data_IF_706378476889
#
_entry.id   IF_706378476889
#
_cell.length_a   1.000
_cell.length_b   1.000
_cell.length_c   1.000
_cell.angle_alpha   90.00
_cell.angle_beta   90.00
_cell.angle_gamma   90.00
#
_symmetry.space_group_name_H-M   'P 1'
#
loop_
_entity.id
_entity.type
_entity.pdbx_description
1 polymer ?
#
# COMPACT_ATOMS: atom_id res chain seq x y z
N UNK A 1 13.94 -8.93 -9.35
CA UNK A 1 12.57 -8.02 -9.19
C UNK A 1 11.28 -9.25 -9.05
N UNK A 2 10.26 -8.61 -8.56
CA UNK A 2 9.39 -9.67 -8.48
C UNK A 2 8.30 -8.71 -8.85
N UNK A 3 6.63 -9.23 -9.59
CA UNK A 3 5.72 -8.45 -10.22
C UNK A 3 4.35 -8.99 -9.13
N UNK A 4 4.45 -7.67 -8.56
CA UNK A 4 2.93 -8.08 -7.75
C UNK A 4 1.90 -7.25 -8.37
N UNK A 5 0.58 -7.53 -8.03
CA UNK A 5 -1.08 -7.37 -8.47
C UNK A 5 -0.85 -6.19 -8.20
N UNK A 6 -0.70 -6.22 -6.52
CA UNK A 6 -0.48 -5.04 -5.72
C UNK A 6 0.36 -4.73 -4.37
N UNK A 7 1.49 -3.82 -3.90
CA UNK A 7 2.06 -3.78 -2.78
C UNK A 7 1.34 -2.61 -1.45
N UNK A 8 1.72 -3.39 -0.52
CA UNK A 8 1.23 -2.06 0.65
C UNK A 8 2.65 -2.29 2.09
N UNK A 9 2.95 -1.02 2.27
CA UNK A 9 4.20 -0.25 2.79
C UNK A 9 3.04 0.24 3.82
N UNK A 10 3.89 0.71 4.53
CA UNK A 10 3.75 1.49 6.07
C UNK A 10 4.79 2.60 6.15
N UNK A 11 4.17 4.19 5.83
CA UNK A 11 5.22 5.21 6.23
C UNK A 11 5.02 6.13 7.13
N UNK A 12 6.08 6.29 7.98
CA UNK A 12 5.91 6.92 9.20
C UNK A 12 6.28 8.04 9.33
N UNK A 13 6.37 9.06 9.61
CA UNK A 13 6.84 10.20 9.34
C UNK A 13 6.62 10.79 11.27
N UNK A 14 8.04 11.18 11.43
CA UNK A 14 8.01 11.30 13.06
C UNK A 14 7.41 12.88 13.38
N UNK A 15 6.96 13.42 14.62
CA UNK A 15 6.64 14.76 14.52
C UNK A 15 7.69 15.35 14.90
N UNK A 16 8.58 15.03 15.70
CA UNK A 16 9.32 15.25 16.43
C UNK A 16 11.00 15.78 15.72
N UNK A 17 11.36 15.09 14.70
CA UNK A 17 12.36 15.57 13.94
C UNK A 17 11.96 15.57 12.45
N UNK A 18 12.16 17.12 12.07
CA UNK A 18 11.90 17.18 10.47
C UNK A 18 11.77 16.28 8.99
N UNK A 19 13.09 15.25 9.43
CA UNK A 19 13.53 14.53 8.50
C UNK A 19 13.33 12.91 8.80
N UNK A 20 13.25 12.22 9.48
CA UNK A 20 13.04 11.06 9.81
C UNK A 20 11.88 9.99 9.07
N UNK A 21 11.86 10.08 8.05
CA UNK A 21 10.27 9.41 7.19
C UNK A 21 10.93 7.97 7.01
N UNK A 22 10.40 6.97 7.76
CA UNK A 22 10.40 5.23 8.08
C UNK A 22 9.62 4.32 6.67
N UNK A 23 9.88 3.30 6.12
CA UNK A 23 9.11 3.09 5.23
C UNK A 23 8.88 1.26 6.06
N UNK A 24 7.99 1.15 6.23
CA UNK A 24 8.07 -0.24 7.30
C UNK A 24 7.59 -1.27 5.96
N UNK A 25 8.48 -2.02 5.17
CA UNK A 25 7.67 -2.94 4.38
C UNK A 25 8.46 -4.56 4.95
N UNK A 26 7.26 -5.24 5.37
CA UNK A 26 7.35 -6.76 5.45
C UNK A 26 7.85 -7.80 4.99
N UNK A 27 8.55 -7.27 3.14
CA UNK A 27 8.50 -8.43 2.51
C UNK A 27 9.99 -7.55 1.94
N UNK A 28 10.56 -7.05 2.22
CA UNK A 28 11.96 -6.37 2.19
C UNK A 28 12.78 -7.10 2.50
N UNK A 29 14.08 -6.86 1.35
CA UNK A 29 15.31 -7.37 1.44
C UNK A 29 16.10 -5.99 2.36
N UNK A 30 15.86 -4.58 1.92
CA UNK A 30 16.42 -3.87 2.96
C UNK A 30 16.13 -3.73 4.37
N UNK A 31 17.11 -2.67 4.92
CA UNK A 31 17.07 -2.66 6.50
C UNK A 31 15.36 -2.72 7.00
N UNK A 32 14.86 -3.06 8.40
CA UNK A 32 13.49 -2.49 8.80
C UNK A 32 13.31 -1.89 9.84
N UNK A 33 12.89 -0.47 10.39
CA UNK A 33 12.59 0.48 9.11
C UNK A 33 13.39 0.32 7.96
N UNK A 34 13.04 1.04 7.21
CA UNK A 34 14.28 1.73 5.69
C UNK A 34 13.99 3.21 5.71
N UNK A 35 14.76 3.56 5.64
CA UNK A 35 14.95 5.40 5.29
C UNK A 35 14.19 5.49 3.88
N UNK A 36 13.19 6.60 3.94
CA UNK A 36 12.14 6.37 2.79
C UNK A 36 12.94 6.76 1.23
N UNK A 37 14.28 7.77 1.39
CA UNK A 37 15.06 7.90 0.17
C UNK A 37 15.42 6.73 0.03
N UNK A 38 16.32 6.09 0.93
CA UNK A 38 17.03 4.89 0.34
C UNK A 38 15.91 3.27 -0.05
N UNK A 39 14.38 3.51 0.34
CA UNK A 39 13.67 2.48 0.02
C UNK A 39 13.35 2.74 -1.50
N UNK A 40 13.09 4.34 -1.48
CA UNK A 40 12.68 4.79 -2.76
C UNK A 40 13.54 4.36 -4.19
N UNK A 41 15.02 4.60 -3.77
CA UNK A 41 16.05 4.74 -4.66
C UNK A 41 15.80 3.18 -5.13
N UNK A 42 16.16 2.24 -3.88
CA UNK A 42 16.58 0.60 -4.22
C UNK A 42 15.45 0.00 -4.44
N UNK A 43 14.35 0.54 -4.11
CA UNK A 43 12.87 -0.55 -4.02
C UNK A 43 12.30 0.05 -5.60
N UNK A 44 12.27 1.15 -6.18
CA UNK A 44 11.48 2.02 -7.36
C UNK A 44 12.64 2.05 -8.39
N UNK A 45 13.45 1.18 -8.60
CA UNK A 45 13.81 1.16 -10.12
C UNK A 45 13.29 1.49 -11.34
N UNK A 46 13.68 2.24 -12.10
CA UNK A 46 12.92 2.47 -13.54
C UNK A 46 13.15 1.64 -14.22
N UNK A 47 12.03 0.87 -14.44
CA UNK A 47 12.04 -0.35 -15.12
C UNK A 47 11.48 0.79 -17.04
N UNK A 48 11.75 0.76 -17.95
CA UNK A 48 11.38 1.57 -19.10
C UNK A 48 10.77 0.40 -19.54
N UNK A 49 9.42 0.48 -18.99
CA UNK A 49 8.07 -0.55 -19.76
C UNK A 49 6.86 0.31 -19.17
N UNK A 50 6.31 1.25 -20.05
CA UNK A 50 5.06 2.07 -19.72
C UNK A 50 4.31 0.96 -18.78
N UNK A 51 3.57 0.18 -19.01
CA UNK A 51 2.70 -1.56 -18.54
C UNK A 51 3.23 -1.49 -17.19
N UNK A 52 4.05 -1.20 -16.56
CA UNK A 52 4.67 -1.44 -14.78
C UNK A 52 5.06 0.14 -14.23
N UNK A 53 4.70 0.82 -15.01
CA UNK A 53 4.70 2.10 -14.20
C UNK A 53 4.12 2.35 -13.36
N UNK A 54 4.35 2.58 -11.74
CA UNK A 54 3.69 2.32 -10.40
C UNK A 54 2.58 3.34 -10.07
N UNK A 55 2.03 3.44 -9.36
CA UNK A 55 1.05 4.63 -9.39
C UNK A 55 0.96 4.33 -7.65
N UNK A 56 0.67 5.20 -6.66
CA UNK A 56 0.92 5.45 -5.01
C UNK A 56 -0.49 6.00 -4.59
N UNK A 57 -1.91 4.80 -3.70
CA UNK A 57 -2.81 5.27 -2.98
C UNK A 57 -1.93 6.03 -1.51
N UNK A 58 -2.13 6.80 -1.16
CA UNK A 58 -1.31 7.76 0.10
C UNK A 58 -2.61 7.62 1.13
N UNK A 59 -2.90 6.84 2.09
CA UNK A 59 -3.94 6.76 2.58
C UNK A 59 -3.88 7.29 3.94
N UNK A 60 -4.53 7.88 5.12
CA UNK A 60 -3.93 8.61 6.47
C UNK A 60 -4.08 7.09 7.07
N UNK A 61 -3.32 6.84 8.37
CA UNK A 61 -3.30 5.14 8.98
C UNK A 61 -4.77 5.22 9.75
N UNK A 62 -5.15 6.45 10.33
CA UNK A 62 -6.62 6.50 10.68
C UNK A 62 -7.65 6.09 10.15
N UNK A 63 -7.52 6.59 8.61
CA UNK A 63 -8.62 6.58 7.99
C UNK A 63 -8.50 4.79 7.23
N UNK A 64 -7.65 4.33 7.26
CA UNK A 64 -7.35 3.09 6.65
C UNK A 64 -7.51 1.80 7.50
N UNK A 65 -7.40 2.35 9.04
CA UNK A 65 -7.84 1.59 10.10
C UNK A 65 -9.42 1.76 10.27
N UNK A 66 -10.08 2.85 10.22
CA UNK A 66 -11.60 2.89 9.75
C UNK A 66 -12.08 2.59 8.92
N UNK A 67 -11.67 2.08 7.79
CA UNK A 67 -12.75 2.12 6.41
C UNK A 67 -12.02 0.88 5.81
N UNK A 68 -10.74 0.23 5.78
CA UNK A 68 -10.45 -0.96 5.52
C UNK A 68 -11.56 -2.37 5.49
N UNK A 69 -12.04 -2.80 4.94
CA UNK A 69 -12.49 -3.99 4.92
C UNK A 69 -12.06 -5.07 3.82
N UNK A 70 -12.20 -6.29 4.49
CA UNK A 70 -11.39 -7.45 3.09
C UNK A 70 -12.27 -8.89 4.12
N UNK A 71 -12.99 -9.69 3.34
CA UNK A 71 -13.25 -10.92 3.60
C UNK A 71 -12.26 -11.80 3.06
N UNK A 72 -11.16 -11.24 2.34
CA UNK A 72 -9.73 -12.62 1.98
C UNK A 72 -10.51 -13.58 0.58
N UNK A 73 -11.87 -13.22 0.17
CA UNK A 73 -12.34 -13.94 -0.86
C UNK A 73 -11.01 -13.88 -2.04
N UNK A 74 -10.28 -12.64 -2.39
CA UNK A 74 -9.50 -12.60 -3.62
C UNK A 74 -8.06 -14.16 -3.40
N UNK A 75 -8.23 -14.59 -2.60
CA UNK A 75 -7.38 -15.50 -2.34
C UNK A 75 -7.73 -16.31 -2.20
N UNK A 76 -8.89 -16.51 -2.60
CA UNK A 76 -9.69 -17.90 -3.05
C UNK A 76 -9.44 -18.32 -4.56
N UNK A 77 -8.76 -19.48 -4.52
CA UNK A 77 -8.59 -20.22 -5.83
C UNK A 77 -10.13 -20.71 -6.38
N UNK A 78 -10.49 -20.84 -8.05
CA UNK A 78 -11.29 -21.31 -8.38
C UNK A 78 -11.90 -22.82 -7.72
N UNK A 79 -10.91 -23.54 -7.62
CA UNK A 79 -11.19 -24.88 -6.92
C UNK A 79 -10.90 -25.04 -5.24
N UNK A 80 -11.39 -23.62 -5.20
CA UNK A 80 -11.62 -23.42 -3.65
C UNK A 80 -10.57 -23.30 -2.46
N UNK A 81 -9.75 -23.53 -2.74
CA UNK A 81 -8.24 -23.97 -2.13
C UNK A 81 -7.48 -22.39 -2.21
N UNK A 82 -6.85 -22.23 -0.99
CA UNK A 82 -6.20 -20.52 -0.60
C UNK A 82 -4.94 -20.97 -1.95
N UNK A 83 -5.22 -19.46 -2.01
CA UNK A 83 -3.55 -19.32 -2.90
C UNK A 83 -2.24 -19.22 -2.26
N UNK A 84 -2.54 -18.91 -0.62
CA UNK A 84 -1.93 -18.54 0.43
C UNK A 84 -2.78 -18.57 1.64
N UNK A 85 -2.22 -19.40 2.97
CA UNK A 85 -2.66 -19.94 3.93
C UNK A 85 -3.25 -18.27 4.89
N UNK A 86 -4.16 -18.18 5.15
CA UNK A 86 -5.09 -16.59 5.36
C UNK A 86 -4.19 -16.59 6.85
N UNK A 87 -4.42 -14.83 7.57
CA UNK A 87 -4.06 -14.54 8.81
C UNK A 87 -4.89 -15.58 9.74
N UNK A 88 -4.66 -16.31 10.95
CA UNK A 88 -5.38 -16.78 11.77
C UNK A 88 -6.49 -16.00 12.59
N UNK A 89 -6.06 -14.96 12.86
CA UNK A 89 -7.30 -14.11 13.16
C UNK A 89 -8.42 -13.71 12.11
N UNK A 90 -9.49 -13.49 12.73
CA UNK A 90 -10.78 -12.79 11.92
C UNK A 90 -10.57 -12.18 10.43
N UNK A 91 -10.95 -12.22 9.47
CA UNK A 91 -11.39 -11.25 8.71
C UNK A 91 -11.62 -9.56 8.99
N UNK A 92 -11.12 -8.85 8.49
CA UNK A 92 -11.14 -7.57 8.82
C UNK A 92 -12.25 -7.04 8.52
N UNK A 93 -13.12 -6.39 9.47
CA UNK A 93 -15.18 -5.90 8.50
C UNK A 93 -14.81 -4.47 9.35
N UNK A 94 -15.64 -3.61 8.82
CA UNK A 94 -16.40 -2.55 9.34
C UNK A 94 -17.76 -2.44 9.62
N UNK A 95 -18.19 -1.53 10.26
CA UNK A 95 -19.73 -1.12 10.15
C UNK A 95 -20.38 -0.87 9.11
N UNK A 96 -19.74 -0.72 7.80
CA UNK A 96 -20.12 -0.23 7.27
C UNK A 96 -19.86 -1.23 5.47
N UNK A 97 -18.44 -1.98 5.53
CA UNK A 97 -18.36 -2.69 4.81
C UNK A 97 -17.77 -4.16 4.99
N UNK A 98 -17.79 -5.25 5.04
CA UNK A 98 -17.07 -6.27 4.77
C UNK A 98 -16.10 -6.84 3.66
N UNK A 99 -16.12 -6.04 2.70
CA UNK A 99 -14.86 -6.06 1.55
C UNK A 99 -15.17 -5.04 0.40
N UNK A 100 -13.77 -4.45 0.89
CA UNK A 100 -13.59 -2.85 -0.03
C UNK A 100 -11.90 -2.72 -0.68
N UNK A 101 -11.37 -3.64 -0.48
CA UNK A 101 -10.05 -4.15 -1.35
C UNK A 101 -9.69 -3.66 -2.17
N UNK A 102 -10.90 -3.97 -2.86
CA UNK A 102 -10.39 -3.65 -4.43
C UNK A 102 -10.62 -1.98 -4.68
N UNK A 103 -11.55 -0.96 -3.93
CA UNK A 103 -11.43 -0.15 -3.78
C UNK A 103 -9.97 0.58 -3.57
N UNK A 104 -9.45 0.28 -2.83
CA UNK A 104 -7.97 0.29 -2.52
C UNK A 104 -6.95 -0.15 -3.76
N UNK A 105 -6.97 -1.62 -4.35
CA UNK A 105 -6.28 -1.72 -5.52
C UNK A 105 -6.30 -0.61 -6.35
N UNK A 106 -7.57 0.06 -6.82
CA UNK A 106 -8.02 0.92 -8.15
C UNK A 106 -7.19 2.24 -7.97
N UNK A 107 -6.05 2.30 -8.99
CA UNK A 107 -5.94 3.32 -9.67
C UNK A 107 -6.27 4.71 -9.97
N UNK A 108 -7.78 4.41 -10.60
CA UNK A 108 -8.74 5.20 -11.70
C UNK A 108 -9.84 5.94 -11.33
N UNK A 109 -10.20 5.65 -10.10
CA UNK A 109 -11.38 5.73 -9.26
C UNK A 109 -11.01 6.72 -8.03
N UNK A 110 -11.49 7.08 -7.08
CA UNK A 110 -11.36 7.66 -5.80
C UNK A 110 -9.81 8.24 -5.71
N UNK A 111 -9.95 9.01 -7.05
CA UNK A 111 -8.16 9.48 -6.95
C UNK A 111 -8.16 10.82 -5.59
N UNK A 112 -8.63 11.45 -5.33
CA UNK A 112 -8.75 11.73 -3.79
C UNK A 112 -9.91 11.72 -3.04
N UNK A 113 -10.19 10.91 -2.24
CA UNK A 113 -11.18 10.38 -1.43
C UNK A 113 -10.59 10.68 0.37
N UNK A 114 -11.60 11.19 1.20
CA UNK A 114 -11.42 11.25 2.39
C UNK A 114 -11.24 9.89 2.94
N UNK A 115 -12.24 8.84 2.23
CA UNK A 115 -12.14 7.97 3.08
C UNK A 115 -11.06 6.85 2.06
N UNK A 116 -10.80 6.53 1.18
CA UNK A 116 -9.59 6.07 0.18
C UNK A 116 -8.75 6.38 -0.08
N UNK A 117 -7.95 8.36 0.00
CA UNK A 117 -6.87 8.89 0.59
C UNK A 117 -6.61 9.18 -1.27
N UNK A 118 -5.35 9.32 -1.68
CA UNK A 118 -5.09 9.97 -2.76
C UNK A 118 -4.08 9.10 -3.95
N UNK A 119 -4.50 9.10 -5.19
CA UNK A 119 -3.90 8.68 -5.74
C UNK A 119 -2.63 9.37 -6.31
N UNK A 120 -1.24 9.21 -6.52
CA UNK A 120 -0.15 9.98 -6.92
C UNK A 120 0.28 9.27 -7.96
N UNK A 121 1.09 9.39 -9.10
CA UNK A 121 2.06 9.41 -10.00
C UNK A 121 3.26 9.13 -9.60
N UNK A 122 4.48 8.21 -9.77
CA UNK A 122 5.81 7.96 -8.75
C UNK A 122 6.42 9.41 -8.40
N UNK A 123 6.82 9.88 -9.40
CA UNK A 123 7.21 11.08 -8.95
C UNK A 123 6.47 12.80 -7.95
N UNK A 124 5.40 12.49 -8.41
CA UNK A 124 4.78 13.07 -6.88
C UNK A 124 4.68 12.39 -5.42
N UNK A 125 4.48 10.97 -5.69
CA UNK A 125 4.43 10.33 -4.79
C UNK A 125 6.08 10.71 -3.82
N UNK A 126 7.52 10.46 -4.64
CA UNK A 126 8.70 10.87 -3.89
C UNK A 126 8.70 12.21 -3.78
N UNK A 127 7.73 13.11 -4.43
CA UNK A 127 7.91 14.67 -3.68
C UNK A 127 6.90 15.08 -2.52
N UNK A 128 6.52 14.37 -2.49
CA UNK A 128 4.90 14.04 -1.28
C UNK A 128 5.51 14.53 0.05
N UNK A 129 6.55 13.36 0.02
CA UNK A 129 7.18 13.07 1.06
C UNK A 129 8.43 13.86 1.83
N UNK A 130 8.92 14.51 0.84
CA UNK A 130 10.42 15.20 0.88
C UNK A 130 9.98 16.84 0.71
N UNK A 131 8.30 17.34 1.34
CA UNK A 131 7.89 18.65 1.73
C UNK A 131 8.19 18.72 3.28
#
# INVERSE_FOLDING_TARGET
MIIWDYHVILIVKEKDSEQKINVYDLDTTLSFPCDFSTYTQESFKVLNIPQYYRKFRIIPAETFLRVFASDRSHMIKEDGTWSSPPPTYPPIFTSDSVNNLQTFINMIENLDSNDFGKVLEEDDFRNYFFR
#
